data_IF_400997678581
#
_entry.id   IF_400997678581
#
_cell.length_a   1.000
_cell.length_b   1.000
_cell.length_c   1.000
_cell.angle_alpha   90.00
_cell.angle_beta   90.00
_cell.angle_gamma   90.00
#
_symmetry.space_group_name_H-M   'P 1'
#
loop_
_entity.id
_entity.type
_entity.pdbx_description
1 polymer ?
#
# COMPACT_ATOMS: atom_id res chain seq x y z
N UNK A 1 -1.93 -7.96 -17.43
CA UNK A 1 -1.12 -7.54 -16.37
C UNK A 1 -1.96 -7.66 -14.99
N UNK A 2 -1.62 -8.11 -14.17
CA UNK A 2 -2.68 -8.39 -12.56
C UNK A 2 -2.75 -6.74 -11.52
N UNK A 3 -3.70 -6.74 -11.49
CA UNK A 3 -3.82 -5.40 -10.44
C UNK A 3 -3.68 -6.40 -8.71
N UNK A 4 -2.67 -5.81 -8.21
CA UNK A 4 -3.07 -6.36 -6.46
C UNK A 4 -3.80 -5.19 -6.17
N UNK A 5 -4.50 -5.19 -5.02
CA UNK A 5 -5.34 -4.48 -4.37
C UNK A 5 -4.75 -4.68 -2.44
N UNK A 6 -4.51 -3.96 -1.65
CA UNK A 6 -4.57 -3.83 -0.49
C UNK A 6 -4.98 -3.01 0.15
N UNK A 7 -6.03 -3.57 1.25
CA UNK A 7 -6.91 -2.83 2.09
C UNK A 7 -6.22 -2.23 3.24
N UNK A 8 -6.32 -1.26 3.49
CA UNK A 8 -5.78 -0.53 4.79
C UNK A 8 -6.78 -0.10 5.82
N UNK A 9 -6.52 -0.20 7.06
CA UNK A 9 -7.37 0.62 8.26
C UNK A 9 -6.73 1.99 7.86
N UNK A 10 -8.19 2.81 8.22
CA UNK A 10 -7.72 4.16 8.45
C UNK A 10 -6.50 4.79 9.33
N UNK A 11 -6.61 3.64 10.57
CA UNK A 11 -5.01 4.36 11.35
C UNK A 11 -4.05 3.98 10.00
N UNK A 12 -3.42 2.68 9.86
CA UNK A 12 -2.74 2.39 8.55
C UNK A 12 -2.51 3.86 7.57
N UNK A 13 -3.39 3.83 6.92
CA UNK A 13 -3.77 5.23 5.92
C UNK A 13 -3.05 6.69 6.44
N UNK A 14 -3.72 7.12 7.79
CA UNK A 14 -3.41 8.35 8.36
C UNK A 14 -1.38 7.88 8.93
N UNK A 15 -0.78 7.02 9.09
CA UNK A 15 0.42 6.60 9.33
C UNK A 15 1.02 6.76 8.09
N UNK A 16 0.88 6.04 7.07
CA UNK A 16 1.36 6.60 5.91
C UNK A 16 1.19 7.89 5.36
N UNK A 17 0.11 8.30 4.99
CA UNK A 17 -0.25 9.79 5.28
C UNK A 17 0.51 10.99 6.12
N UNK A 18 1.03 10.54 7.23
CA UNK A 18 2.03 11.63 8.24
C UNK A 18 3.70 11.46 7.93
N UNK A 19 3.78 10.48 7.22
CA UNK A 19 5.46 9.79 7.23
C UNK A 19 5.70 10.49 6.03
N UNK A 20 4.39 10.63 5.04
CA UNK A 20 4.92 11.07 3.69
C UNK A 20 4.94 12.26 3.92
N UNK A 21 4.50 13.65 4.99
CA UNK A 21 3.90 14.66 5.33
C UNK A 21 5.36 15.24 5.57
N UNK A 22 5.58 14.32 6.49
CA UNK A 22 7.00 14.36 7.54
C UNK A 22 8.02 14.70 6.97
N UNK A 23 8.72 13.71 5.85
CA UNK A 23 9.47 13.21 5.41
C UNK A 23 10.07 14.14 3.71
N UNK A 24 9.26 15.05 3.99
CA UNK A 24 10.28 16.33 3.55
C UNK A 24 10.52 16.26 1.85
N UNK A 25 10.16 15.31 1.23
CA UNK A 25 10.65 15.96 -0.25
C UNK A 25 9.51 15.37 -1.45
N UNK A 26 8.02 16.38 -1.09
CA UNK A 26 7.39 16.37 -2.30
C UNK A 26 8.22 17.22 -3.28
N UNK A 27 8.23 16.26 -4.37
CA UNK A 27 8.60 16.75 -5.59
C UNK A 27 7.60 17.47 -6.51
N UNK A 28 7.22 18.55 -6.09
CA UNK A 28 6.22 19.40 -6.63
C UNK A 28 5.98 19.69 -7.84
N UNK A 29 6.75 19.40 -8.67
CA UNK A 29 6.47 19.47 -10.21
C UNK A 29 6.28 17.55 -10.75
N UNK A 30 6.32 16.91 -10.33
CA UNK A 30 5.80 15.90 -11.27
C UNK A 30 4.85 14.92 -10.40
N UNK A 31 3.94 15.91 -9.69
CA UNK A 31 3.03 14.64 -8.77
C UNK A 31 3.28 13.48 -8.32
N UNK A 32 4.43 13.05 -8.85
CA UNK A 32 5.18 11.46 -8.31
C UNK A 32 5.75 11.54 -6.77
N UNK A 33 5.88 10.80 -6.56
CA UNK A 33 5.76 10.09 -4.73
C UNK A 33 7.40 9.57 -4.88
N UNK A 34 8.54 10.26 -5.04
CA UNK A 34 9.75 9.77 -5.09
C UNK A 34 10.24 9.52 -3.59
N UNK A 35 10.69 7.71 -3.52
CA UNK A 35 11.50 8.11 -2.64
C UNK A 35 11.09 6.58 -1.73
N UNK A 36 9.84 6.19 -1.60
CA UNK A 36 9.62 4.94 -0.51
C UNK A 36 8.95 3.59 -1.19
N UNK A 37 9.70 2.82 -0.40
CA UNK A 37 9.64 1.38 -0.99
C UNK A 37 8.47 0.75 0.17
N UNK A 38 7.32 0.51 -0.75
CA UNK A 38 6.41 -0.55 -0.06
C UNK A 38 6.19 -2.09 -0.60
N UNK A 39 6.56 -2.66 0.68
CA UNK A 39 7.07 -3.93 0.64
C UNK A 39 5.65 -4.88 1.20
N UNK A 40 5.22 -5.40 0.54
CA UNK A 40 3.84 -6.57 0.96
C UNK A 40 4.74 -8.08 1.35
N UNK A 41 4.96 -8.57 2.68
CA UNK A 41 5.52 -9.40 3.23
C UNK A 41 4.55 -10.32 3.26
N UNK A 42 4.64 -11.66 2.15
CA UNK A 42 3.80 -12.63 2.17
C UNK A 42 4.06 -14.06 3.15
N UNK A 43 4.27 -14.46 3.95
CA UNK A 43 4.84 -15.43 4.82
C UNK A 43 3.76 -16.78 4.17
N UNK A 44 3.13 -16.89 4.52
CA UNK A 44 1.78 -17.96 4.02
C UNK A 44 0.84 -17.55 3.74
N UNK A 45 0.39 -16.91 3.07
CA UNK A 45 -1.11 -16.50 2.14
C UNK A 45 -2.31 -16.76 3.04
N UNK A 46 -2.54 -15.76 3.29
CA UNK A 46 -4.02 -15.37 4.25
C UNK A 46 -3.77 -15.57 5.70
N UNK A 47 -2.53 -15.71 5.80
CA UNK A 47 -2.01 -16.23 7.38
C UNK A 47 -1.18 -15.27 8.33
N UNK A 48 0.10 -15.05 7.09
CA UNK A 48 0.74 -13.85 7.89
C UNK A 48 1.32 -12.78 6.83
N UNK A 49 0.36 -12.34 6.69
CA UNK A 49 0.83 -10.67 5.31
C UNK A 49 0.44 -9.33 6.18
N UNK A 50 1.67 -8.63 6.29
CA UNK A 50 2.08 -7.30 7.03
C UNK A 50 2.63 -6.66 5.61
N UNK A 51 2.34 -5.43 5.91
CA UNK A 51 3.15 -4.25 4.83
C UNK A 51 4.19 -3.53 5.55
N UNK A 52 5.08 -3.06 4.86
CA UNK A 52 6.09 -2.32 5.63
C UNK A 52 6.39 -1.16 4.82
N UNK A 53 6.85 -0.19 5.20
CA UNK A 53 7.23 1.27 4.13
C UNK A 53 8.60 1.58 4.47
N UNK A 54 9.71 1.63 3.38
CA UNK A 54 11.07 1.89 3.91
C UNK A 54 11.02 3.35 3.21
N UNK A 55 10.98 4.15 3.77
CA UNK A 55 11.31 5.73 3.56
C UNK A 55 12.49 6.18 4.03
N UNK A 56 12.43 7.49 4.82
CA UNK A 56 13.69 8.15 5.35
C UNK A 56 13.64 6.98 6.95
N UNK A 57 12.75 6.22 7.41
CA UNK A 57 12.46 5.28 8.49
C UNK A 57 12.25 4.35 7.72
N UNK A 58 12.16 3.30 8.64
CA UNK A 58 11.26 2.09 8.44
C UNK A 58 10.22 1.79 9.35
N UNK A 59 8.62 1.83 8.64
CA UNK A 59 7.67 1.78 9.22
C UNK A 59 7.00 0.33 8.69
N UNK A 60 6.50 0.01 10.36
CA UNK A 60 5.94 -1.16 9.94
C UNK A 60 4.24 -0.92 10.07
N UNK A 61 3.44 -1.06 8.89
CA UNK A 61 2.44 -0.69 8.97
C UNK A 61 1.23 -2.17 9.30
N UNK A 62 1.95 -3.57 9.41
CA UNK A 62 1.08 -4.40 10.67
C UNK A 62 0.44 -5.05 9.31
N UNK A 63 -0.37 -5.78 10.30
CA UNK A 63 -1.44 -6.82 9.24
C UNK A 63 -1.97 -6.56 7.82
N UNK A 64 -2.27 -6.84 7.05
CA UNK A 64 -2.79 -6.29 5.68
C UNK A 64 -3.54 -7.61 5.22
N UNK A 65 -5.15 -7.06 4.77
CA UNK A 65 -6.01 -7.67 3.44
C UNK A 65 -5.73 -7.47 2.15
N UNK A 66 -5.11 -8.16 1.23
CA UNK A 66 -4.81 -8.26 0.04
C UNK A 66 -5.24 -9.15 -0.70
N UNK A 67 -5.59 -8.73 -2.23
CA UNK A 67 -5.90 -9.67 -3.46
C UNK A 67 -5.81 -9.56 -4.50
N UNK A 68 -5.63 -10.54 -5.69
CA UNK A 68 -5.76 -9.69 -6.92
C UNK A 68 -6.83 -9.45 -6.99
N UNK A 69 -7.21 -8.13 -8.18
CA UNK A 69 -8.14 -7.84 -8.29
C UNK A 69 -8.50 -8.38 -10.09
N UNK A 70 -9.50 -9.40 -9.76
CA UNK A 70 -10.15 -10.21 -11.52
C UNK A 70 -10.60 -8.67 -12.05
N UNK A 71 -9.83 -8.50 -13.06
CA UNK A 71 -10.45 -7.89 -14.13
C UNK A 71 -11.59 -8.43 -15.11
N UNK A 72 -11.91 -9.16 -14.96
CA UNK A 72 -13.11 -10.14 -15.33
C UNK A 72 -14.76 -10.07 -14.71
N UNK A 73 -14.75 -8.81 -14.29
CA UNK A 73 -16.52 -9.05 -13.27
C UNK A 73 -16.69 -7.61 -13.54
N UNK A 74 -16.72 -7.43 -14.80
CA UNK A 74 -17.74 -6.03 -15.07
C UNK A 74 -18.77 -6.71 -16.40
N UNK A 75 -20.03 -7.03 -16.64
CA UNK A 75 -20.84 -7.62 -17.11
C UNK A 75 -21.48 -8.79 -16.49
N UNK A 76 -22.73 -8.58 -15.88
CA UNK A 76 -23.96 -9.15 -15.34
C UNK A 76 -24.29 -8.59 -14.08
N UNK A 77 -25.56 -7.72 -14.53
CA UNK A 77 -26.06 -7.12 -13.66
C UNK A 77 -27.40 -6.43 -14.55
N UNK A 78 -28.10 -6.87 -15.31
CA UNK A 78 -29.60 -6.20 -16.25
C UNK A 78 -30.71 -5.86 -15.19
#
# INVERSE_FOLDING_TARGET
>A
MRTLEIKLSEEQYQHIQEEIQYGGRKNLEEETMGGYEITLHVGVPNIYTYLEMNYINKIDLGEVEWSFKNLNKQSSDN
#
